data_IF_069489716418
#
_entry.id   IF_069489716418
#
_cell.length_a   1.000
_cell.length_b   1.000
_cell.length_c   1.000
_cell.angle_alpha   90.00
_cell.angle_beta   90.00
_cell.angle_gamma   90.00
#
_symmetry.space_group_name_H-M   'P 1'
#
loop_
_entity.id
_entity.type
_entity.pdbx_description
1 polymer ?
#
# COMPACT_ATOMS: atom_id res chain seq x y z
N UNK A 1 30.54 1.47 -13.20
CA UNK A 1 29.85 -0.02 -14.23
C UNK A 1 30.60 -1.52 -14.21
N UNK A 2 29.85 -1.99 -14.06
CA UNK A 2 30.73 -3.36 -13.76
C UNK A 2 30.83 -4.13 -14.64
N UNK A 3 32.00 -4.44 -15.02
CA UNK A 3 31.96 -5.76 -16.31
C UNK A 3 30.85 -7.45 -16.04
N UNK A 4 29.99 -7.75 -16.67
CA UNK A 4 29.16 -8.86 -16.63
C UNK A 4 27.88 -8.53 -15.23
N UNK A 5 27.84 -7.15 -14.37
CA UNK A 5 26.56 -6.65 -14.24
C UNK A 5 25.55 -5.93 -14.55
N UNK A 6 26.14 -4.94 -15.39
CA UNK A 6 25.74 -3.60 -15.81
C UNK A 6 25.11 -3.78 -17.35
N UNK A 7 24.04 -2.79 -17.85
CA UNK A 7 24.26 -2.93 -18.64
C UNK A 7 24.05 -1.34 -18.94
N UNK A 8 24.48 -0.98 -20.23
CA UNK A 8 23.86 0.60 -20.59
C UNK A 8 22.75 0.81 -21.87
N UNK A 9 22.04 1.63 -20.98
CA UNK A 9 20.94 1.90 -21.78
C UNK A 9 20.74 3.30 -22.64
N UNK A 10 21.09 3.21 -24.02
CA UNK A 10 21.17 4.38 -24.47
C UNK A 10 20.09 5.01 -25.29
N UNK A 11 19.78 6.12 -25.09
CA UNK A 11 18.68 6.71 -25.41
C UNK A 11 19.21 7.89 -26.74
N UNK A 12 18.85 7.50 -27.90
CA UNK A 12 18.90 9.04 -28.93
C UNK A 12 18.29 9.07 -30.28
N UNK A 13 17.55 10.22 -30.55
CA UNK A 13 16.92 9.89 -32.02
C UNK A 13 17.56 9.97 -33.42
N UNK A 14 18.99 10.72 -33.45
CA UNK A 14 19.62 10.18 -34.70
C UNK A 14 20.15 9.55 -34.30
N UNK A 15 21.01 9.21 -32.74
CA UNK A 15 22.41 8.18 -32.44
C UNK A 15 23.42 8.27 -32.99
N UNK A 16 23.59 9.21 -33.41
CA UNK A 16 24.85 10.30 -33.83
C UNK A 16 25.20 11.37 -32.82
N UNK A 17 24.76 11.45 -32.10
CA UNK A 17 25.63 12.84 -30.78
C UNK A 17 26.75 12.80 -30.53
N UNK A 18 27.64 13.21 -30.50
CA UNK A 18 29.26 12.92 -30.69
C UNK A 18 29.38 13.10 -29.51
N UNK A 19 29.18 13.09 -28.14
CA UNK A 19 29.11 12.31 -26.61
C UNK A 19 29.16 11.28 -26.21
N UNK A 20 27.99 10.42 -27.41
CA UNK A 20 28.05 9.14 -27.20
C UNK A 20 28.94 8.61 -27.44
N UNK A 21 29.80 8.94 -28.13
CA UNK A 21 31.32 8.14 -28.68
C UNK A 21 31.92 7.47 -27.89
N UNK A 22 32.86 8.67 -26.57
CA UNK A 22 33.52 8.35 -25.84
C UNK A 22 32.66 6.71 -24.72
N UNK A 23 31.87 7.25 -24.40
CA UNK A 23 30.84 5.98 -23.76
C UNK A 23 30.25 4.75 -24.13
N UNK A 24 29.78 4.89 -25.74
CA UNK A 24 29.86 3.62 -26.41
C UNK A 24 31.03 2.97 -26.55
N UNK A 25 32.52 3.75 -27.22
CA UNK A 25 34.07 2.83 -26.81
C UNK A 25 34.11 2.39 -25.50
N UNK A 26 33.97 3.28 -24.46
CA UNK A 26 34.29 2.74 -23.22
C UNK A 26 33.60 1.41 -23.04
N UNK A 27 31.85 1.47 -22.98
CA UNK A 27 31.64 0.20 -23.17
C UNK A 27 31.60 -1.13 -23.84
N UNK A 28 32.16 -0.60 -25.46
CA UNK A 28 32.79 -2.05 -26.30
C UNK A 28 34.40 -2.08 -25.24
N UNK A 29 35.20 -1.94 -25.04
CA UNK A 29 36.54 -2.03 -24.76
C UNK A 29 36.38 -2.62 -23.39
N UNK A 30 35.40 -2.39 -22.62
CA UNK A 30 34.83 -3.58 -21.03
C UNK A 30 34.20 -4.43 -21.60
N UNK A 31 33.57 -4.78 -22.42
CA UNK A 31 32.73 -5.91 -22.82
C UNK A 31 31.35 -5.26 -22.12
N UNK A 32 30.59 -4.36 -21.71
CA UNK A 32 29.33 -3.97 -21.27
C UNK A 32 28.82 -4.36 -21.81
N UNK A 33 27.45 -4.48 -21.98
CA UNK A 33 26.30 -4.44 -23.15
C UNK A 33 25.84 -3.36 -23.07
N UNK A 34 25.21 -3.06 -24.32
CA UNK A 34 24.45 -1.57 -24.77
C UNK A 34 23.26 -1.75 -25.24
N UNK A 35 22.49 -1.39 -24.44
CA UNK A 35 20.91 -1.34 -25.11
C UNK A 35 20.62 -0.21 -26.13
N UNK A 36 20.65 0.27 -27.25
CA UNK A 36 20.63 1.21 -28.02
C UNK A 36 19.34 1.10 -28.58
N UNK A 37 18.49 2.39 -27.94
CA UNK A 37 17.52 3.16 -28.77
C UNK A 37 17.40 3.75 -29.74
N UNK A 38 16.91 4.06 -30.97
CA UNK A 38 17.45 5.10 -31.74
C UNK A 38 15.89 5.04 -33.05
N UNK A 39 15.69 6.12 -33.64
CA UNK A 39 14.68 6.72 -34.77
C UNK A 39 15.65 6.42 -36.10
N UNK A 40 16.51 5.93 -35.95
CA UNK A 40 17.90 5.68 -37.45
C UNK A 40 18.64 4.57 -37.42
N UNK A 41 18.35 3.76 -38.20
CA UNK A 41 18.15 1.94 -38.16
C UNK A 41 20.23 2.14 -38.21
N UNK A 42 20.71 3.11 -39.29
CA UNK A 42 21.98 3.29 -39.62
C UNK A 42 22.65 4.28 -38.61
N UNK A 43 22.06 4.06 -37.30
CA UNK A 43 22.67 4.99 -37.01
C UNK A 43 24.40 4.55 -35.78
N UNK A 44 25.26 5.40 -35.27
CA UNK A 44 26.74 4.79 -34.87
C UNK A 44 26.03 4.23 -33.81
N UNK A 45 24.97 4.58 -32.57
CA UNK A 45 24.43 3.89 -31.16
C UNK A 45 23.82 2.57 -31.14
N UNK A 46 23.38 2.68 -32.40
CA UNK A 46 22.77 0.91 -33.09
C UNK A 46 23.90 -0.10 -33.60
N UNK A 47 24.98 0.64 -34.09
CA UNK A 47 25.86 0.40 -34.70
C UNK A 47 26.62 -0.76 -33.78
N UNK A 48 27.15 0.23 -32.29
CA UNK A 48 27.62 0.01 -31.19
C UNK A 48 27.01 -1.08 -30.14
N UNK A 49 25.80 -1.31 -30.00
CA UNK A 49 24.54 -1.77 -29.76
C UNK A 49 24.56 -3.37 -29.66
N UNK A 50 24.57 -4.23 -28.35
CA UNK A 50 24.58 -5.51 -28.40
C UNK A 50 23.16 -6.03 -28.30
N UNK A 51 22.07 -4.87 -27.97
CA UNK A 51 21.12 -5.03 -28.05
C UNK A 51 20.16 -3.87 -29.18
N UNK A 52 19.60 -3.70 -29.97
CA UNK A 52 19.38 -2.53 -31.39
C UNK A 52 18.00 -2.72 -30.77
N UNK A 53 17.31 -1.64 -30.47
CA UNK A 53 15.96 -1.07 -30.25
C UNK A 53 15.76 -0.32 -31.65
N UNK A 54 14.81 -0.21 -32.58
CA UNK A 54 14.36 0.97 -33.62
C UNK A 54 12.74 1.35 -33.52
N UNK A 55 12.84 2.58 -32.88
CA UNK A 55 11.35 3.09 -32.68
C UNK A 55 11.15 3.64 -34.19
N UNK A 56 9.69 4.05 -33.98
CA UNK A 56 9.57 4.62 -35.46
C UNK A 56 9.96 6.43 -34.77
N UNK A 57 10.39 6.99 -36.39
CA UNK A 57 10.62 8.22 -36.83
C UNK A 57 9.45 8.86 -36.76
N UNK A 58 9.00 10.07 -35.59
CA UNK A 58 7.76 11.00 -35.57
C UNK A 58 8.39 12.37 -35.31
N UNK A 59 6.76 12.95 -36.18
CA UNK A 59 7.30 14.52 -36.45
C UNK A 59 7.38 15.23 -35.00
N UNK A 60 8.32 15.60 -34.75
CA UNK A 60 8.16 16.85 -33.62
C UNK A 60 7.11 17.77 -33.64
N UNK A 61 6.10 18.12 -32.73
CA UNK A 61 4.99 18.73 -32.52
C UNK A 61 5.80 20.65 -32.87
N UNK A 62 4.02 21.07 -33.02
CA UNK A 62 4.87 22.69 -33.21
C UNK A 62 5.95 23.32 -34.55
N UNK A 63 6.27 24.00 -34.39
CA UNK A 63 7.62 25.17 -35.34
C UNK A 63 9.05 24.90 -34.73
N UNK A 64 8.97 24.14 -33.63
CA UNK A 64 10.60 23.82 -33.57
C UNK A 64 11.15 22.93 -33.15
N UNK A 65 12.65 22.79 -33.43
CA UNK A 65 13.43 21.51 -33.34
C UNK A 65 13.28 21.24 -32.08
N UNK A 66 12.90 21.76 -31.18
CA UNK A 66 12.30 21.11 -29.86
C UNK A 66 11.89 19.61 -29.94
N UNK A 67 12.36 18.40 -28.80
CA UNK A 67 12.10 17.61 -29.00
C UNK A 67 10.41 17.22 -28.15
N UNK A 68 9.67 16.70 -28.82
CA UNK A 68 8.46 16.49 -28.09
C UNK A 68 7.63 15.02 -28.42
N UNK A 69 7.13 15.00 -29.71
CA UNK A 69 6.45 13.17 -29.96
C UNK A 69 8.13 12.42 -29.81
N UNK A 70 9.13 12.59 -30.14
CA UNK A 70 10.01 12.16 -30.19
C UNK A 70 10.51 11.48 -28.51
N UNK A 71 10.72 12.60 -27.65
CA UNK A 71 10.61 12.12 -25.92
C UNK A 71 9.48 11.46 -25.40
N UNK A 72 7.96 11.49 -25.75
CA UNK A 72 6.91 10.59 -25.74
C UNK A 72 7.20 9.67 -26.46
N UNK A 73 7.54 9.29 -27.58
CA UNK A 73 8.42 7.55 -27.83
C UNK A 73 9.00 7.14 -26.97
N UNK A 74 10.26 7.63 -26.68
CA UNK A 74 10.97 6.96 -25.84
C UNK A 74 10.79 6.97 -24.55
N UNK A 75 9.79 7.69 -23.67
CA UNK A 75 9.08 7.72 -22.58
C UNK A 75 8.31 6.31 -22.31
N UNK A 76 7.58 6.74 -23.24
CA UNK A 76 6.76 4.97 -23.62
C UNK A 76 7.13 3.65 -23.61
N UNK A 77 7.85 3.95 -24.39
CA UNK A 77 8.95 2.58 -24.93
C UNK A 77 9.63 1.91 -23.10
N UNK A 78 10.20 3.20 -22.29
CA UNK A 78 11.08 2.84 -21.56
C UNK A 78 10.08 3.21 -20.33
N UNK A 79 8.46 3.11 -19.87
CA UNK A 79 7.70 2.79 -19.01
C UNK A 79 7.54 1.16 -19.53
N UNK A 80 7.38 0.93 -20.74
CA UNK A 80 7.18 -0.68 -21.61
C UNK A 80 7.89 -1.96 -20.71
N UNK A 81 8.98 -1.01 -20.91
CA UNK A 81 9.97 -1.83 -20.13
C UNK A 81 10.16 -1.95 -19.35
N UNK A 82 9.87 -0.99 -18.10
CA UNK A 82 10.02 -1.29 -17.18
C UNK A 82 9.42 -1.51 -16.22
N UNK A 83 7.61 -2.02 -16.59
CA UNK A 83 6.93 -2.71 -16.40
C UNK A 83 7.26 -4.15 -16.56
N UNK A 84 7.15 -4.16 -17.76
CA UNK A 84 7.78 -6.33 -18.22
C UNK A 84 9.12 -6.23 -17.60
N UNK A 85 10.40 -5.65 -16.92
CA UNK A 85 10.91 -5.79 -15.92
C UNK A 85 10.57 -5.86 -14.76
N UNK A 86 9.43 -5.36 -13.99
CA UNK A 86 8.63 -5.40 -13.15
C UNK A 86 7.99 -6.46 -12.82
N UNK A 87 7.21 -7.23 -13.68
CA UNK A 87 6.66 -8.21 -14.13
C UNK A 87 7.21 -9.47 -13.69
N UNK A 88 8.04 -9.58 -14.69
CA UNK A 88 9.38 -10.54 -14.86
C UNK A 88 10.19 -10.97 -13.71
N UNK A 89 10.27 -9.53 -12.76
CA UNK A 89 11.65 -10.12 -10.88
C UNK A 89 10.55 -10.15 -9.90
N UNK A 90 8.56 -10.27 -10.84
CA UNK A 90 7.68 -10.52 -9.37
C UNK A 90 8.07 -9.75 -8.68
N UNK A 91 7.46 -8.35 -8.76
CA UNK A 91 7.85 -7.53 -7.82
C UNK A 91 6.49 -6.62 -7.49
N UNK A 92 6.10 -6.84 -6.19
CA UNK A 92 5.25 -6.66 -5.39
C UNK A 92 5.28 -5.63 -4.70
N UNK A 93 3.69 -4.73 -4.16
CA UNK A 93 3.35 -3.88 -3.44
C UNK A 93 4.62 -3.59 -2.24
N UNK A 94 4.70 -4.86 -1.82
CA UNK A 94 5.80 -4.76 -0.54
C UNK A 94 7.12 -4.70 -0.51
N UNK A 95 7.98 -4.43 -1.54
CA UNK A 95 9.11 -4.72 -2.33
C UNK A 95 9.43 -3.00 -2.67
N UNK A 96 7.61 -2.90 -2.91
CA UNK A 96 7.58 -1.26 -3.07
C UNK A 96 7.67 -0.09 -2.31
N UNK A 97 7.16 -0.39 -1.08
CA UNK A 97 6.92 0.20 -0.10
C UNK A 97 8.14 0.21 0.79
N UNK A 98 8.56 -0.89 0.38
CA UNK A 98 10.56 -1.25 1.02
C UNK A 98 11.85 -0.55 0.31
N UNK A 99 11.48 0.27 -0.51
CA UNK A 99 12.31 0.77 -0.86
C UNK A 99 12.07 2.68 -1.63
N UNK A 100 10.15 2.89 -0.91
CA UNK A 100 9.97 4.20 -1.09
C UNK A 100 9.24 4.35 0.63
N UNK A 101 9.88 4.04 1.72
CA UNK A 101 9.24 4.07 2.73
C UNK A 101 8.61 5.27 3.21
N UNK A 102 9.10 6.20 2.99
CA UNK A 102 8.46 7.49 3.08
C UNK A 102 7.04 8.20 2.14
N UNK A 103 6.77 7.51 1.11
CA UNK A 103 6.01 7.96 0.00
C UNK A 103 4.47 7.87 0.22
N UNK A 104 3.56 8.90 0.25
CA UNK A 104 2.27 8.88 0.02
C UNK A 104 1.73 7.75 -0.53
N UNK A 105 2.07 6.99 -1.76
CA UNK A 105 1.56 5.89 -2.32
C UNK A 105 1.97 4.57 -1.19
N UNK A 106 3.45 4.46 -0.30
CA UNK A 106 3.90 3.66 0.42
C UNK A 106 2.79 3.32 1.45
N UNK A 107 2.28 4.62 2.17
CA UNK A 107 1.34 4.85 3.11
C UNK A 107 -0.18 4.18 2.51
N UNK A 108 -0.27 4.14 1.48
CA UNK A 108 -1.34 3.97 0.85
C UNK A 108 -1.81 2.13 0.86
N UNK A 109 -0.84 1.65 0.61
CA UNK A 109 -0.50 0.45 0.79
C UNK A 109 -0.77 -0.75 2.09
N UNK A 110 -0.59 0.02 3.34
CA UNK A 110 -0.16 -0.30 3.96
C UNK A 110 -1.52 -1.76 4.57
N UNK A 111 -1.55 -2.44 4.94
CA UNK A 111 -2.50 -3.43 5.46
C UNK A 111 -3.03 -3.45 6.67
N UNK A 112 -4.34 -3.44 6.96
CA UNK A 112 -4.98 -3.52 8.23
C UNK A 112 -3.88 -3.84 9.35
N UNK A 113 -3.44 -5.49 9.01
CA UNK A 113 -2.88 -6.78 9.90
C UNK A 113 -1.38 -6.00 10.44
N UNK A 114 -0.99 -5.21 9.78
CA UNK A 114 0.46 -4.39 9.83
C UNK A 114 0.36 -3.55 11.07
N UNK A 115 -0.63 -2.78 11.44
CA UNK A 115 -0.56 -1.37 11.86
C UNK A 115 -2.23 -1.83 13.21
N UNK A 116 -2.93 -3.18 13.47
CA UNK A 116 -4.02 -3.36 14.22
C UNK A 116 -3.38 -4.05 15.55
N UNK A 117 -4.09 -3.91 16.43
CA UNK A 117 -3.77 -4.43 18.05
C UNK A 117 -4.29 -5.41 18.06
N UNK A 118 -2.88 -6.74 18.39
CA UNK A 118 -3.44 -7.84 18.56
C UNK A 118 -3.53 -8.95 19.64
N UNK A 119 -3.75 -10.08 19.71
CA UNK A 119 -3.72 -11.26 21.24
C UNK A 119 -3.88 -10.38 21.88
N UNK A 120 -3.14 -10.46 23.23
CA UNK A 120 -3.20 -9.92 24.66
C UNK A 120 -3.94 -8.32 24.44
N UNK A 121 -3.25 -7.64 23.36
CA UNK A 121 -3.99 -6.08 23.30
C UNK A 121 -5.47 -6.04 22.79
N UNK A 122 -6.03 -6.94 22.49
CA UNK A 122 -7.51 -6.92 22.21
C UNK A 122 -8.36 -6.76 23.57
N UNK A 123 -9.14 -5.87 24.09
CA UNK A 123 -9.69 -5.68 24.86
C UNK A 123 -11.10 -7.00 25.06
N UNK A 124 -11.02 -7.87 25.51
CA UNK A 124 -12.38 -9.40 25.70
C UNK A 124 -12.50 -9.45 26.68
N UNK A 125 -13.98 -9.40 26.95
CA UNK A 125 -14.64 -10.02 28.16
C UNK A 125 -15.70 -10.45 28.04
N UNK A 126 -16.16 -11.21 28.77
CA UNK A 126 -17.30 -11.97 29.14
C UNK A 126 -18.42 -11.06 28.90
N UNK A 127 -19.61 -11.55 27.58
CA UNK A 127 -20.66 -11.06 28.10
C UNK A 127 -21.31 -10.52 29.43
N UNK A 128 -21.49 -11.65 30.23
CA UNK A 128 -21.94 -11.71 31.77
C UNK A 128 -21.02 -10.84 33.19
N UNK A 129 -19.82 -10.21 32.35
CA UNK A 129 -18.82 -9.57 32.58
C UNK A 129 -19.67 -8.24 33.70
N UNK A 130 -19.25 -7.73 34.41
CA UNK A 130 -19.45 -6.37 35.05
C UNK A 130 -19.44 -5.65 34.72
N UNK A 131 -19.97 -4.16 33.93
CA UNK A 131 -19.76 -2.75 33.59
C UNK A 131 -18.15 -2.17 34.12
N UNK A 132 -17.93 -2.17 35.61
CA UNK A 132 -17.20 -2.04 36.11
C UNK A 132 -15.61 -2.71 35.42
N UNK A 133 -16.10 -3.93 35.26
CA UNK A 133 -14.58 -4.95 34.28
C UNK A 133 -14.29 -4.25 33.00
N UNK A 134 -15.77 -3.90 32.47
CA UNK A 134 -15.76 -3.49 31.04
C UNK A 134 -14.94 -2.08 30.78
N UNK A 135 -15.06 -1.16 32.18
CA UNK A 135 -14.31 0.31 31.69
C UNK A 135 -13.12 -0.17 32.39
N UNK A 136 -12.45 -0.65 33.25
CA UNK A 136 -11.52 -1.03 33.92
C UNK A 136 -10.70 -1.41 32.73
N UNK A 137 -10.94 -2.68 31.59
CA UNK A 137 -10.04 -3.10 30.46
C UNK A 137 -10.23 -2.17 29.32
N UNK A 138 -11.20 -1.34 29.45
CA UNK A 138 -11.00 -0.39 28.40
C UNK A 138 -10.27 0.51 28.39
N UNK A 139 -10.08 1.26 30.07
CA UNK A 139 -8.99 2.03 30.58
C UNK A 139 -7.37 1.77 30.21
N UNK A 140 -7.25 0.07 30.47
CA UNK A 140 -6.10 -0.23 30.27
C UNK A 140 -5.52 -0.36 29.15
N UNK A 141 -6.49 -1.09 27.97
CA UNK A 141 -6.17 -1.25 26.51
C UNK A 141 -5.91 0.51 25.59
N UNK A 142 -6.92 1.50 26.30
CA UNK A 142 -6.86 2.60 25.27
C UNK A 142 -7.24 2.76 23.80
N UNK A 143 -8.52 1.47 23.78
CA UNK A 143 -8.92 1.64 22.11
C UNK A 143 -10.51 2.40 22.47
N UNK A 144 -10.77 2.77 23.73
CA UNK A 144 -12.19 2.96 23.61
C UNK A 144 -12.96 2.50 23.62
N UNK A 145 -12.76 0.87 23.48
CA UNK A 145 -13.98 0.09 23.15
C UNK A 145 -13.69 -1.28 23.92
N UNK A 146 -14.20 -1.98 24.04
CA UNK A 146 -14.63 -2.94 24.77
C UNK A 146 -15.10 -4.71 24.03
N UNK A 147 -14.82 -5.37 23.58
CA UNK A 147 -15.41 -6.45 22.26
C UNK A 147 -15.97 -7.82 24.14
N UNK A 148 -17.37 -8.06 24.10
CA UNK A 148 -18.03 -8.84 24.41
C UNK A 148 -18.60 -10.22 23.81
N UNK A 149 -18.15 -10.91 24.26
CA UNK A 149 -17.94 -12.21 23.51
C UNK A 149 -19.41 -12.83 24.26
N UNK A 150 -20.21 -13.25 23.36
CA UNK A 150 -21.60 -13.89 23.68
C UNK A 150 -21.59 -15.41 23.84
N UNK A 151 -22.19 -15.98 24.50
CA UNK A 151 -22.16 -17.88 24.17
C UNK A 151 -22.53 -17.80 22.88
N UNK A 152 -23.30 -17.72 22.04
CA UNK A 152 -23.55 -17.51 20.35
C UNK A 152 -22.03 -17.53 19.74
N UNK A 153 -21.01 -17.26 20.46
CA UNK A 153 -20.05 -16.98 19.64
C UNK A 153 -19.86 -15.47 18.74
N UNK A 154 -21.10 -14.20 19.04
CA UNK A 154 -21.69 -13.61 18.59
C UNK A 154 -20.50 -12.42 19.47
N UNK A 155 -19.76 -11.36 18.61
CA UNK A 155 -19.31 -10.14 19.49
C UNK A 155 -20.13 -8.82 19.01
N UNK A 156 -20.22 -8.31 20.48
CA UNK A 156 -21.21 -6.87 20.64
C UNK A 156 -19.96 -6.34 21.16
N UNK A 157 -19.55 -5.13 21.18
CA UNK A 157 -19.08 -4.24 21.29
C UNK A 157 -20.14 -2.89 22.59
N UNK A 158 -18.51 -2.47 23.87
CA UNK A 158 -19.28 -0.96 24.75
C UNK A 158 -18.24 -0.56 24.08
N UNK A 159 -18.49 0.92 23.94
CA UNK A 159 -17.47 1.94 23.33
C UNK A 159 -17.78 3.29 24.55
N UNK A 160 -16.98 3.92 24.82
CA UNK A 160 -16.92 5.27 25.48
C UNK A 160 -18.59 5.90 24.95
N UNK A 161 -18.72 6.33 24.00
CA UNK A 161 -20.19 6.74 23.78
C UNK A 161 -21.38 6.24 24.48
N UNK A 162 -21.22 4.64 24.03
CA UNK A 162 -22.44 3.89 24.70
C UNK A 162 -22.28 4.23 26.59
N UNK A 163 -21.25 4.33 27.08
CA UNK A 163 -21.12 4.31 28.23
C UNK A 163 -21.84 5.90 28.68
N UNK A 164 -21.60 6.74 27.75
CA UNK A 164 -21.50 8.31 28.16
C UNK A 164 -23.54 8.14 27.90
N UNK A 165 -24.03 7.71 26.61
CA UNK A 165 -25.11 7.42 26.80
C UNK A 165 -26.20 7.30 27.69
N UNK A 166 -25.24 6.08 28.63
CA UNK A 166 -25.97 5.47 29.52
C UNK A 166 -25.74 5.59 31.11
N UNK A 167 -25.72 6.61 31.12
CA UNK A 167 -24.58 7.13 32.32
C UNK A 167 -25.09 6.87 33.54
N UNK A 168 -26.75 6.79 33.12
CA UNK A 168 -27.97 6.94 34.62
C UNK A 168 -28.00 5.42 34.68
N UNK A 169 -27.68 5.35 36.06
CA UNK A 169 -27.92 3.99 36.65
C UNK A 169 -26.94 2.82 35.53
N UNK A 170 -25.82 3.37 35.47
CA UNK A 170 -24.98 2.86 34.65
C UNK A 170 -24.59 1.10 35.00
N UNK A 171 -23.98 1.28 36.47
CA UNK A 171 -23.85 0.23 36.79
C UNK A 171 -25.09 -0.77 37.52
N UNK A 172 -26.14 -0.58 37.35
CA UNK A 172 -27.23 -1.51 37.70
C UNK A 172 -27.63 -2.19 36.00
N UNK A 173 -27.18 -1.85 35.01
CA UNK A 173 -27.55 -2.34 33.80
C UNK A 173 -27.18 -3.38 33.46
N UNK A 174 -27.01 -4.82 32.21
CA UNK A 174 -26.27 -5.82 32.18
C UNK A 174 -25.58 -5.38 31.17
N UNK A 175 -24.88 -5.49 30.86
CA UNK A 175 -23.55 -5.08 30.26
C UNK A 175 -23.80 -5.19 28.71
N UNK A 176 -25.15 -6.71 27.92
CA UNK A 176 -25.18 -6.74 26.74
C UNK A 176 -26.67 -5.61 26.88
N UNK A 177 -27.28 -5.22 27.64
CA UNK A 177 -28.32 -4.34 27.02
C UNK A 177 -27.94 -2.69 26.66
N UNK A 178 -26.28 -2.25 26.74
CA UNK A 178 -25.80 -1.09 26.80
C UNK A 178 -24.66 -1.23 25.45
N UNK A 179 -24.24 -2.82 25.09
CA UNK A 179 -23.37 -3.04 24.17
C UNK A 179 -24.46 -2.65 22.69
N UNK A 180 -23.81 -2.25 21.36
CA UNK A 180 -23.78 -2.22 20.69
C UNK A 180 -23.64 -3.63 19.89
N UNK A 181 -24.57 -3.96 18.74
CA UNK A 181 -24.81 -5.76 18.52
C UNK A 181 -24.41 -5.98 17.26
N UNK A 182 -23.95 -4.85 16.21
CA UNK A 182 -23.76 -4.59 14.83
C UNK A 182 -22.65 -3.38 14.62
N UNK A 183 -21.27 -4.50 15.59
CA UNK A 183 -19.86 -3.68 15.14
C UNK A 183 -19.67 -4.16 13.97
N UNK A 184 -18.74 -2.57 13.40
CA UNK A 184 -18.29 -2.45 12.07
C UNK A 184 -16.78 -3.46 12.13
N UNK A 185 -16.71 -3.72 10.63
CA UNK A 185 -15.53 -5.18 10.43
C UNK A 185 -15.13 -4.48 9.41
N UNK A 186 -13.64 -4.96 9.46
CA UNK A 186 -12.62 -5.17 7.86
C UNK A 186 -12.25 -6.25 7.90
N UNK A 187 -11.68 -6.48 7.15
CA UNK A 187 -10.62 -7.77 6.69
C UNK A 187 -9.08 -7.43 6.47
N UNK A 188 -8.20 -8.12 7.69
CA UNK A 188 -6.97 -8.17 8.14
C UNK A 188 -5.70 -7.72 6.70
N UNK A 189 -6.85 -7.92 5.41
CA UNK A 189 -5.89 -8.05 4.00
C UNK A 189 -6.62 -6.52 3.19
N UNK A 190 -7.16 -5.84 3.85
CA UNK A 190 -7.48 -4.41 3.58
C UNK A 190 -6.58 -3.48 3.98
N UNK A 191 -6.95 -2.22 2.91
CA UNK A 191 -5.86 -0.84 3.07
C UNK A 191 -6.32 -0.42 4.37
N UNK A 192 -5.40 0.01 5.44
CA UNK A 192 -5.26 1.05 5.73
C UNK A 192 -6.19 2.33 6.17
N UNK A 193 -5.92 2.63 4.39
CA UNK A 193 -6.61 3.76 3.89
C UNK A 193 -8.22 3.41 4.22
N UNK A 194 -8.45 2.48 3.27
CA UNK A 194 -9.96 2.15 3.23
C UNK A 194 -10.57 2.10 4.37
N UNK A 195 -9.75 1.50 5.64
CA UNK A 195 -10.13 1.90 6.85
C UNK A 195 -10.66 3.26 7.50
N UNK A 196 -9.67 3.65 7.50
CA UNK A 196 -9.75 5.36 7.57
C UNK A 196 -11.66 5.39 6.71
N UNK A 197 -11.60 5.49 5.68
CA UNK A 197 -12.56 6.05 5.03
C UNK A 197 -13.92 5.42 5.35
N UNK A 198 -13.75 4.14 5.56
CA UNK A 198 -15.36 3.66 6.54
C UNK A 198 -15.53 3.75 7.99
N UNK A 199 -14.35 4.16 8.40
CA UNK A 199 -14.47 4.79 9.93
C UNK A 199 -15.07 6.21 9.51
N UNK A 200 -14.69 6.78 8.93
CA UNK A 200 -15.25 8.51 8.55
C UNK A 200 -16.38 8.43 7.85
N UNK A 201 -16.99 7.34 7.10
CA UNK A 201 -18.35 7.36 6.80
C UNK A 201 -19.48 6.97 7.72
N UNK A 202 -18.95 5.79 8.97
CA UNK A 202 -19.47 5.73 9.38
C UNK A 202 -19.90 6.54 11.38
N UNK A 203 -18.51 7.27 11.37
CA UNK A 203 -18.95 8.12 12.21
C UNK A 203 -17.88 6.94 13.60
N UNK A 204 -16.90 6.64 13.06
CA UNK A 204 -16.67 5.92 14.51
C UNK A 204 -14.77 5.74 14.40
N UNK A 205 -14.58 5.66 15.44
CA UNK A 205 -12.87 5.33 15.64
C UNK A 205 -12.42 4.49 16.39
N UNK A 206 -13.00 3.15 15.60
CA UNK A 206 -12.50 1.63 15.60
C UNK A 206 -13.17 0.50 14.66
N UNK A 207 -12.55 -0.34 14.53
CA UNK A 207 -13.39 -1.47 13.63
C UNK A 207 -12.53 -2.58 13.92
N UNK A 208 -13.06 -3.80 14.18
CA UNK A 208 -13.39 -4.97 14.73
C UNK A 208 -12.43 -5.72 13.36
N UNK A 209 -11.12 -6.39 13.70
CA UNK A 209 -10.68 -7.00 12.18
C UNK A 209 -11.16 -8.58 12.29
N UNK A 210 -11.54 -9.35 11.23
CA UNK A 210 -11.61 -10.62 11.08
C UNK A 210 -10.85 -11.22 9.81
N UNK A 211 -10.34 -12.21 9.83
CA UNK A 211 -9.54 -13.13 8.60
C UNK A 211 -10.57 -12.68 6.98
N UNK A 212 -10.06 -12.39 6.36
CA UNK A 212 -10.81 -12.39 5.04
C UNK A 212 -11.59 -13.48 4.68
N UNK A 213 -11.41 -14.62 4.98
CA UNK A 213 -12.54 -15.71 4.64
C UNK A 213 -13.50 -15.98 5.65
N UNK A 214 -13.26 -14.94 6.70
CA UNK A 214 -14.60 -15.35 7.53
C UNK A 214 -15.34 -13.52 7.48
N UNK A 215 -15.24 -12.84 6.48
CA UNK A 215 -15.56 -11.62 6.40
C UNK A 215 -17.54 -11.82 5.78
N UNK A 216 -17.48 -12.81 5.20
CA UNK A 216 -19.16 -13.08 4.67
C UNK A 216 -19.57 -14.02 5.67
N UNK A 217 -19.14 -14.77 7.01
CA UNK A 217 -20.14 -15.46 7.98
C UNK A 217 -20.40 -14.48 8.72
N UNK A 218 -21.71 -15.34 9.19
CA UNK A 218 -22.69 -14.94 9.95
C UNK A 218 -22.11 -14.39 12.09
N UNK A 219 -20.95 -15.11 12.11
CA UNK A 219 -20.24 -15.22 13.40
C UNK A 219 -18.71 -14.89 13.12
N UNK A 220 -18.08 -14.12 13.25
CA UNK A 220 -16.82 -13.45 13.15
C UNK A 220 -15.78 -13.63 14.53
N UNK A 221 -14.99 -14.08 13.89
CA UNK A 221 -13.53 -14.55 15.17
C UNK A 221 -13.01 -12.84 15.03
N UNK A 222 -12.66 -12.01 15.75
CA UNK A 222 -11.44 -11.13 16.39
C UNK A 222 -10.64 -11.67 16.28
N UNK A 223 -9.62 -11.60 15.29
CA UNK A 223 -8.34 -11.42 15.48
C UNK A 223 -7.31 -10.22 15.67
N UNK A 224 -8.11 -8.98 15.21
CA UNK A 224 -7.40 -7.30 15.70
C UNK A 224 -8.45 -6.34 15.56
N UNK A 225 -8.03 -5.32 16.32
CA UNK A 225 -8.72 -4.32 16.12
C UNK A 225 -7.94 -2.88 15.88
N UNK A 226 -8.26 -2.59 14.60
CA UNK A 226 -7.77 -1.22 13.84
C UNK A 226 -8.80 0.09 14.42
N UNK A 227 -8.00 0.51 15.31
CA UNK A 227 -8.19 2.59 15.82
C UNK A 227 -7.64 3.20 14.94
N UNK A 228 -8.32 4.40 14.72
CA UNK A 228 -7.79 5.82 13.98
C UNK A 228 -6.44 5.95 14.40
N UNK A 229 -5.88 5.82 15.75
CA UNK A 229 -4.91 6.46 15.85
C UNK A 229 -3.64 5.70 15.41
N UNK A 230 -4.27 4.01 15.13
CA UNK A 230 -3.10 3.08 14.62
C UNK A 230 -2.52 3.91 13.16
N UNK A 231 -3.81 4.02 12.79
CA UNK A 231 -3.21 4.78 11.17
C UNK A 231 -2.76 6.31 11.03
N UNK A 232 -3.47 7.29 11.91
CA UNK A 232 -2.37 8.38 12.15
C UNK A 232 -1.24 8.42 12.55
N UNK A 233 -0.58 7.62 13.51
CA UNK A 233 0.75 7.32 13.75
C UNK A 233 1.45 6.66 12.79
N UNK A 234 1.37 6.05 11.72
CA UNK A 234 1.74 5.47 10.51
C UNK A 234 2.05 6.76 9.16
N UNK A 235 1.63 8.17 9.68
CA UNK A 235 1.27 9.03 8.98
C UNK A 235 0.02 8.90 7.79
N UNK A 236 -1.18 7.61 7.71
CA UNK A 236 -1.93 7.76 7.09
C UNK A 236 -2.91 8.72 7.47
N UNK A 237 -3.61 9.02 6.61
CA UNK A 237 -4.37 10.52 6.84
C UNK A 237 -5.78 10.54 5.46
#
# INVERSE_FOLDING_TARGET
IQKNNDVLLVFSVSGESSELNSILRFANRHNISVIGVSCKSSSMLLRYSTIKILLPRVAEAGYTLAPTSSSLNFLSWGDALAITCMKKKKWTNKKFVATHPSGTLATSLIQVKEIMATKSEIPLISANATIRAAIKEMSIKKLGLVCCKEKNGKISILTDGDIRRNSNNLYKKKILKICSKNPSWISESDTALSAIEKMNNRKITSLLVANSKDMNKKVKNVIGILHLHHCLSRGIK
#
